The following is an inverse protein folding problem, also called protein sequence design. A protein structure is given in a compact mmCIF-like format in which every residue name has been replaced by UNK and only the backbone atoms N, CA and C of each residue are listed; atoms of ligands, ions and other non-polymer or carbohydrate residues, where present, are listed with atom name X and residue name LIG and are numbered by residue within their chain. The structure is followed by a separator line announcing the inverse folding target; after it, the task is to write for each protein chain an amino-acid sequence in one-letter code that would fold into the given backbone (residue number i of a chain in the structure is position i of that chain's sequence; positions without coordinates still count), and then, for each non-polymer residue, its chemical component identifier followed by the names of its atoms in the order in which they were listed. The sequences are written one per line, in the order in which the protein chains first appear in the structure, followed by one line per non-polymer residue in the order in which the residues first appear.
data_IF_219770346775
#
_entry.id   IF_219770346775
#
_cell.length_a   1.000
_cell.length_b   1.000
_cell.length_c   1.000
_cell.angle_alpha   90.00
_cell.angle_beta   90.00
_cell.angle_gamma   90.00
#
_symmetry.space_group_name_H-M   'P 1'
#
loop_
_entity.id
_entity.type
_entity.pdbx_description
1 polymer ?
#
# COMPACT_ATOMS: atom_id res chain seq x y z
N UNK A 1 50.02 -12.10 11.02
CA UNK A 1 48.95 -13.00 10.04
C UNK A 1 47.57 -11.85 10.44
N UNK A 2 47.18 -11.76 9.47
CA UNK A 2 45.71 -10.80 9.31
C UNK A 2 45.02 -10.50 10.05
N UNK A 3 44.56 -9.19 9.86
CA UNK A 3 43.45 -8.41 11.14
C UNK A 3 42.48 -9.00 10.03
N UNK A 4 41.25 -9.08 10.21
CA UNK A 4 39.43 -8.45 10.00
C UNK A 4 38.45 -8.83 10.53
N UNK A 5 38.29 -7.77 11.77
CA UNK A 5 36.94 -7.85 12.41
C UNK A 5 36.08 -6.60 12.44
N UNK A 6 35.20 -6.27 11.58
CA UNK A 6 34.28 -5.67 11.88
C UNK A 6 33.59 -5.11 11.11
N UNK A 7 32.12 -4.77 11.01
CA UNK A 7 31.18 -3.91 10.66
C UNK A 7 30.86 -3.16 11.30
N UNK A 8 31.12 -1.89 12.34
CA UNK A 8 31.10 -0.76 12.75
C UNK A 8 30.23 0.09 12.49
N UNK A 9 29.45 -0.53 12.05
CA UNK A 9 28.08 0.99 10.97
C UNK A 9 28.13 1.95 12.77
N UNK A 10 28.95 3.21 12.53
CA UNK A 10 28.89 4.04 13.82
C UNK A 10 27.20 4.81 14.09
N UNK A 11 26.66 4.88 14.99
CA UNK A 11 25.86 5.80 15.41
C UNK A 11 25.80 7.30 14.69
N UNK A 12 26.65 8.02 14.63
CA UNK A 12 26.35 9.34 13.76
C UNK A 12 25.61 9.22 12.80
N UNK A 13 26.24 7.68 11.59
CA UNK A 13 25.30 8.28 10.50
C UNK A 13 23.84 7.31 10.69
N UNK A 14 23.87 6.97 11.18
CA UNK A 14 21.99 6.51 12.03
C UNK A 14 21.19 7.40 11.92
N UNK A 15 22.04 8.54 12.60
CA UNK A 15 21.19 9.99 13.25
C UNK A 15 21.14 11.09 11.84
N UNK A 16 22.09 10.95 11.21
CA UNK A 16 22.01 11.53 10.12
C UNK A 16 20.94 10.82 8.89
N UNK A 17 20.73 9.78 9.20
CA UNK A 17 20.11 9.18 7.75
C UNK A 17 18.18 9.26 8.46
N UNK A 18 18.40 9.38 9.85
CA UNK A 18 16.94 9.64 10.38
C UNK A 18 16.34 11.24 10.18
N UNK A 19 17.80 11.69 10.49
CA UNK A 19 17.41 12.90 10.31
C UNK A 19 16.93 13.74 8.81
N UNK A 20 17.96 13.11 7.77
CA UNK A 20 17.41 13.35 6.32
C UNK A 20 16.07 12.93 6.05
N UNK A 21 15.73 11.88 5.97
CA UNK A 21 14.18 11.33 5.94
C UNK A 21 12.93 12.04 6.54
N UNK A 22 13.46 12.68 7.95
CA UNK A 22 12.10 13.14 8.40
C UNK A 22 12.16 14.73 8.34
N UNK A 23 13.80 15.16 7.43
CA UNK A 23 13.52 16.60 6.84
C UNK A 23 12.68 16.51 5.55
N UNK A 24 12.81 15.49 4.93
CA UNK A 24 11.82 15.44 3.57
C UNK A 24 10.42 15.07 4.12
N UNK A 25 9.97 14.31 5.10
CA UNK A 25 8.67 14.53 5.38
C UNK A 25 8.72 16.00 5.75
N UNK A 26 8.88 17.01 6.93
CA UNK A 26 8.54 17.47 7.28
C UNK A 26 8.63 19.03 6.22
N UNK A 27 9.17 18.81 5.44
CA UNK A 27 9.33 19.58 3.67
C UNK A 27 7.94 19.42 2.73
N UNK A 28 7.30 18.12 2.56
CA UNK A 28 6.44 17.69 2.17
C UNK A 28 5.02 17.93 2.61
N UNK A 29 4.27 18.41 1.78
CA UNK A 29 2.54 18.97 1.70
C UNK A 29 1.15 17.72 2.06
N UNK A 30 0.43 18.15 2.37
CA UNK A 30 -0.72 17.43 2.66
C UNK A 30 -1.38 17.19 1.25
N UNK A 31 -1.84 16.18 1.28
CA UNK A 31 -2.90 15.83 0.00
C UNK A 31 -4.29 14.68 0.05
N UNK A 32 -4.24 14.55 -0.89
CA UNK A 32 -5.23 13.63 -0.88
C UNK A 32 -5.53 12.43 -2.00
N UNK A 33 -5.78 10.82 -1.68
CA UNK A 33 -5.77 9.82 -2.57
C UNK A 33 -7.50 9.75 -2.45
N UNK A 34 -7.67 9.33 -4.15
CA UNK A 34 -9.04 9.78 -4.79
C UNK A 34 -9.73 8.03 -4.52
N UNK A 35 -10.27 7.31 -4.32
CA UNK A 35 -10.99 6.21 -4.33
C UNK A 35 -11.11 5.74 -5.24
N UNK A 36 -10.70 4.77 -6.19
CA UNK A 36 -11.28 4.61 -7.24
C UNK A 36 -12.24 2.59 -7.63
N UNK A 37 -11.04 1.62 -7.15
CA UNK A 37 -11.55 0.41 -7.19
C UNK A 37 -11.39 -0.37 -6.40
N UNK A 38 -12.15 -1.32 -6.38
CA UNK A 38 -11.77 -2.97 -5.93
C UNK A 38 -10.88 -3.87 -6.29
N UNK A 39 -9.99 -4.27 -6.31
CA UNK A 39 -9.35 -4.78 -7.02
C UNK A 39 -8.60 -6.17 -6.95
N UNK A 40 -9.04 -7.33 -7.85
CA UNK A 40 -8.10 -8.81 -7.50
C UNK A 40 -6.29 -8.46 -8.04
N UNK A 41 -5.50 -8.38 -7.44
CA UNK A 41 -3.69 -8.63 -7.78
C UNK A 41 -3.84 -9.67 -8.42
N UNK A 42 -2.26 -9.92 -8.51
CA UNK A 42 -1.89 -11.31 -8.87
C UNK A 42 -1.66 -11.78 -7.43
N UNK A 43 -1.75 -12.99 -7.41
CA UNK A 43 -1.96 -13.63 -6.00
C UNK A 43 -2.82 -13.74 -5.61
N UNK A 44 -4.20 -13.62 -6.47
CA UNK A 44 -5.13 -13.32 -5.14
C UNK A 44 -5.70 -12.57 -4.18
N UNK A 45 -4.79 -11.50 -4.46
CA UNK A 45 -4.77 -10.30 -2.99
C UNK A 45 -5.37 -9.51 -3.52
N UNK A 46 -6.62 -9.01 -2.56
CA UNK A 46 -7.81 -8.21 -2.58
C UNK A 46 -7.00 -6.80 -2.19
N UNK A 47 -6.87 -5.76 -2.92
CA UNK A 47 -7.03 -4.41 -2.99
C UNK A 47 -7.38 -3.45 -2.95
N UNK A 48 -7.87 -2.15 -2.67
CA UNK A 48 -8.49 -1.00 -2.81
C UNK A 48 -7.44 0.00 -3.48
N UNK A 49 -7.70 0.43 -4.40
CA UNK A 49 -7.31 1.05 -5.65
C UNK A 49 -7.22 2.68 -5.12
N UNK A 50 -6.09 3.65 -5.12
CA UNK A 50 -6.78 5.25 -5.85
C UNK A 50 -6.51 5.25 -7.16
N UNK A 51 -6.76 6.72 -7.38
CA UNK A 51 -6.62 6.85 -8.71
C UNK A 51 -5.38 7.30 -9.15
N UNK A 52 -4.44 7.08 -8.67
CA UNK A 52 -3.09 7.61 -8.34
C UNK A 52 -2.07 8.64 -7.65
N UNK A 53 -0.74 8.78 -7.69
CA UNK A 53 -0.13 9.57 -6.27
C UNK A 53 -0.64 10.99 -6.29
N UNK A 54 -1.02 11.55 -5.58
CA UNK A 54 -0.96 12.73 -6.02
C UNK A 54 0.53 13.66 -6.18
N UNK A 55 0.95 14.33 -6.72
CA UNK A 55 2.19 15.53 -7.17
C UNK A 55 3.15 15.59 -5.56
N UNK A 56 2.12 16.34 -4.72
CA UNK A 56 2.67 16.11 -3.51
C UNK A 56 3.73 14.95 -3.11
N UNK A 57 3.11 13.56 -3.14
CA UNK A 57 3.72 12.01 -2.80
C UNK A 57 4.55 11.84 -3.78
N UNK A 58 4.66 12.35 -4.76
CA UNK A 58 5.70 11.66 -5.90
C UNK A 58 6.96 12.54 -5.55
N UNK A 59 6.70 14.01 -5.04
CA UNK A 59 7.80 14.90 -4.92
C UNK A 59 8.33 14.81 -3.89
N UNK A 60 7.66 14.23 -2.71
CA UNK A 60 8.34 13.09 -1.56
C UNK A 60 9.39 12.17 -2.17
N UNK A 61 8.27 11.09 -2.72
CA UNK A 61 9.26 9.63 -3.21
C UNK A 61 10.49 10.20 -4.26
N UNK A 62 10.35 11.29 -4.78
CA UNK A 62 11.39 11.91 -6.04
C UNK A 62 12.21 12.16 -4.53
N UNK A 63 11.81 13.10 -3.79
CA UNK A 63 13.20 13.42 -2.90
C UNK A 63 13.49 12.50 -2.15
N UNK A 64 13.16 11.69 -1.86
CA UNK A 64 13.59 10.51 -0.80
C UNK A 64 14.95 9.93 -1.55
N UNK A 65 14.62 9.41 -2.72
CA UNK A 65 15.51 8.64 -3.56
C UNK A 65 16.68 9.39 -4.33
N UNK A 66 16.93 10.78 -4.26
CA UNK A 66 17.48 11.55 -4.54
C UNK A 66 18.37 11.44 -2.98
N UNK A 67 17.72 12.36 -2.13
CA UNK A 67 18.82 12.73 -0.99
C UNK A 67 18.78 11.43 0.10
N UNK A 68 18.05 10.44 -0.01
CA UNK A 68 18.24 9.36 1.31
C UNK A 68 19.08 8.06 0.73
N UNK A 69 20.12 7.88 1.07
CA UNK A 69 21.04 6.83 0.90
C UNK A 69 20.72 5.79 1.37
N UNK A 70 20.84 4.77 0.68
CA UNK A 70 20.90 2.79 1.20
C UNK A 70 19.53 2.85 1.09
N UNK A 71 18.59 3.24 0.89
CA UNK A 71 16.92 3.12 0.61
C UNK A 71 16.86 1.77 -0.80
N UNK A 72 16.25 0.84 -0.55
CA UNK A 72 16.05 -0.28 -1.34
C UNK A 72 15.50 -0.40 -2.58
N UNK A 73 15.72 -0.43 -3.60
CA UNK A 73 14.61 -0.26 -5.25
C UNK A 73 13.80 -0.75 -4.57
N UNK A 74 12.35 0.67 -5.42
CA UNK A 74 11.46 -0.01 -5.22
C UNK A 74 10.52 -1.20 -5.44
N UNK A 75 9.69 -1.56 -4.93
CA UNK A 75 9.26 -2.41 -5.29
C UNK A 75 7.65 -2.30 -6.09
N UNK A 76 7.24 -3.08 -7.42
CA UNK A 76 6.26 -3.19 -8.71
C UNK A 76 4.88 -2.74 -7.60
N UNK A 77 4.65 -3.37 -6.35
CA UNK A 77 3.79 -3.30 -5.63
C UNK A 77 3.38 -1.70 -4.72
N UNK A 78 4.11 -0.55 -4.71
CA UNK A 78 4.73 0.26 -4.13
C UNK A 78 4.59 1.59 -4.96
N UNK A 79 4.53 1.48 -6.34
CA UNK A 79 5.00 2.58 -7.42
C UNK A 79 3.61 2.75 -7.96
N UNK A 80 2.60 2.55 -7.11
CA UNK A 80 1.19 3.04 -7.22
C UNK A 80 0.36 2.76 -6.09
N UNK A 81 -0.37 4.13 -6.02
CA UNK A 81 -1.16 4.02 -4.56
C UNK A 81 -2.56 2.75 -4.03
N UNK A 82 -1.96 2.04 -3.10
CA UNK A 82 -3.12 0.81 -3.18
C UNK A 82 -3.15 0.60 -1.64
N UNK A 83 -3.74 0.18 -1.10
CA UNK A 83 -4.61 -0.77 0.32
C UNK A 83 -4.24 -1.91 0.05
N UNK A 84 -3.76 -2.96 0.58
CA UNK A 84 -3.81 -4.96 0.89
C UNK A 84 -5.34 -4.96 1.61
N UNK A 85 -5.79 -5.25 1.03
CA UNK A 85 -7.08 -5.87 2.04
C UNK A 85 -7.19 -6.89 2.63
N UNK A 86 -6.67 -8.01 2.15
CA UNK A 86 -6.30 -9.15 2.75
C UNK A 86 -5.80 -10.24 1.60
N UNK A 87 -5.61 -10.84 2.03
CA UNK A 87 -4.72 -12.64 1.38
C UNK A 87 -5.69 -13.68 0.98
N UNK A 88 -5.28 -14.70 0.09
CA UNK A 88 -5.82 -16.55 0.56
C UNK A 88 -4.97 -16.86 1.45
N UNK A 89 -5.93 -17.29 2.19
CA UNK A 89 -5.82 -18.38 3.03
C UNK A 89 -4.25 -19.41 2.71
N UNK A 90 -3.22 -20.01 3.42
CA UNK A 90 -2.20 -21.02 2.67
C UNK A 90 -2.86 -22.01 1.85
N UNK A 91 -2.17 -22.26 1.28
CA UNK A 91 -2.49 -23.54 0.22
C UNK A 91 -3.59 -23.41 -0.61
N UNK A 92 -4.60 -21.90 -0.26
CA UNK A 92 -5.34 -22.17 -1.69
C UNK A 92 -5.10 -21.40 -2.23
N UNK A 93 -5.50 -21.41 -3.81
CA UNK A 93 -5.54 -20.87 -5.25
C UNK A 93 -6.71 -20.36 -5.26
N UNK A 94 -7.11 -19.46 -6.39
CA UNK A 94 -8.43 -19.29 -7.24
C UNK A 94 -8.38 -20.07 -8.10
N UNK A 95 -9.77 -20.32 -8.47
CA UNK A 95 -10.28 -21.09 -9.60
C UNK A 95 -10.87 -20.07 -10.61
N UNK A 96 -10.70 -20.52 -11.67
CA UNK A 96 -11.46 -19.50 -12.62
C UNK A 96 -12.56 -18.64 -12.51
N UNK A 97 -13.15 -19.77 -12.10
CA UNK A 97 -15.05 -19.55 -11.59
C UNK A 97 -14.78 -18.26 -10.99
N UNK A 98 -14.37 -18.61 -9.08
CA UNK A 98 -13.98 -17.72 -7.83
C UNK A 98 -13.23 -16.64 -8.29
N UNK A 99 -12.56 -16.39 -9.59
CA UNK A 99 -11.99 -15.19 -9.94
C UNK A 99 -12.94 -14.65 -10.41
N UNK A 100 -13.89 -15.06 -11.67
CA UNK A 100 -14.58 -14.47 -12.11
C UNK A 100 -16.22 -13.52 -10.99
N UNK A 101 -16.30 -14.67 -10.22
CA UNK A 101 -16.90 -13.80 -8.99
C UNK A 101 -16.84 -12.81 -8.54
N UNK A 102 -14.94 -13.02 -7.98
CA UNK A 102 -14.31 -12.14 -7.56
C UNK A 102 -14.32 -10.62 -8.40
N UNK A 103 -14.34 -10.83 -9.77
CA UNK A 103 -14.00 -9.32 -10.71
C UNK A 103 -15.46 -8.48 -10.55
N UNK A 104 -16.55 -9.24 -10.84
CA UNK A 104 -17.94 -8.96 -10.57
C UNK A 104 -18.07 -7.82 -9.40
N UNK A 105 -17.92 -8.61 -8.15
CA UNK A 105 -17.81 -7.98 -6.71
C UNK A 105 -16.79 -6.49 -6.57
N UNK A 106 -15.68 -7.39 -7.24
CA UNK A 106 -14.87 -5.27 -7.71
C UNK A 106 -15.65 -5.19 -8.46
N UNK A 107 -16.01 -4.63 -9.34
CA UNK A 107 -16.98 -4.01 -10.55
C UNK A 107 -18.13 -3.15 -9.60
N UNK A 108 -18.93 -4.46 -9.04
CA UNK A 108 -20.26 -3.36 -8.61
C UNK A 108 -19.67 -2.60 -7.21
N UNK A 109 -19.07 -3.14 -6.17
CA UNK A 109 -18.54 -2.26 -5.55
C UNK A 109 -17.55 -0.91 -5.53
N UNK A 110 -17.38 -1.05 -6.66
CA UNK A 110 -16.00 0.15 -7.10
C UNK A 110 -16.86 1.27 -8.05
N UNK A 111 -18.45 0.70 -8.22
CA UNK A 111 -19.38 1.80 -9.30
C UNK A 111 -19.64 2.86 -7.70
N UNK A 112 -20.05 2.64 -6.94
CA UNK A 112 -19.74 3.36 -5.76
C UNK A 112 -19.23 4.28 -5.13
N UNK A 113 -17.65 3.94 -5.75
CA UNK A 113 -16.86 4.71 -5.35
C UNK A 113 -16.33 6.66 -5.72
N UNK A 114 -17.11 6.33 -6.99
CA UNK A 114 -17.15 7.85 -7.64
C UNK A 114 -17.19 9.07 -6.88
N UNK A 115 -18.41 8.58 -5.64
CA UNK A 115 -19.17 9.52 -4.88
C UNK A 115 -18.39 9.71 -4.16
N UNK A 116 -17.49 8.26 -3.26
CA UNK A 116 -16.68 8.36 -2.11
C UNK A 116 -16.15 9.49 -1.69
N UNK A 117 -15.81 9.86 -0.60
CA UNK A 117 -14.90 11.13 0.30
C UNK A 117 -13.44 10.66 0.35
N UNK A 118 -12.58 11.37 -0.46
CA UNK A 118 -11.12 11.24 -0.89
C UNK A 118 -9.95 10.93 1.06
N UNK A 119 -9.34 9.88 0.61
CA UNK A 119 -8.76 9.66 1.68
C UNK A 119 -7.76 11.06 1.76
N UNK A 120 -7.81 11.68 3.10
CA UNK A 120 -6.77 12.69 3.32
C UNK A 120 -5.46 12.50 4.00
N UNK A 121 -4.17 12.48 3.14
CA UNK A 121 -2.70 12.39 3.57
C UNK A 121 -2.20 13.27 4.83
N UNK A 122 -2.77 13.41 5.88
CA UNK A 122 -2.29 14.85 6.80
C UNK A 122 -0.83 14.45 7.78
N UNK A 123 -0.47 12.69 7.30
CA UNK A 123 1.16 12.65 8.22
C UNK A 123 1.54 11.98 7.64
N UNK A 124 2.26 11.27 7.60
CA UNK A 124 3.40 9.64 7.12
C UNK A 124 3.90 9.11 8.39
N UNK A 125 3.60 7.85 8.40
CA UNK A 125 4.23 6.99 9.93
C UNK A 125 5.30 6.51 9.08
N UNK A 126 6.31 6.61 9.93
CA UNK A 126 7.44 5.62 9.65
C UNK A 126 7.18 4.06 10.64
N UNK A 127 7.01 3.66 9.92
CA UNK A 127 6.73 2.18 10.55
C UNK A 127 8.07 1.24 10.86
N UNK A 128 8.52 0.84 12.09
CA UNK A 128 9.42 -0.31 12.53
C UNK A 128 8.31 -1.32 12.48
N UNK A 129 8.16 -2.72 11.53
CA UNK A 129 7.53 -3.93 11.91
C UNK A 129 7.91 -5.34 11.88
N UNK A 130 7.13 -5.85 12.50
CA UNK A 130 7.71 -7.56 12.63
C UNK A 130 6.66 -8.49 11.55
N UNK A 131 5.41 -8.33 10.50
CA UNK A 131 5.33 -8.67 9.75
C UNK A 131 4.66 -7.90 8.52
N UNK A 132 4.99 -8.32 7.04
CA UNK A 132 4.24 -7.46 5.99
C UNK A 132 3.07 -6.73 6.10
N UNK A 133 2.07 -7.33 6.98
CA UNK A 133 0.48 -6.85 7.00
C UNK A 133 0.88 -5.74 8.21
N UNK A 134 1.84 -5.21 8.84
CA UNK A 134 1.67 -4.33 9.69
C UNK A 134 0.69 -4.71 10.48
N UNK A 135 0.30 -5.19 11.46
CA UNK A 135 -0.65 -5.88 12.40
C UNK A 135 0.23 -6.51 13.21
N UNK A 136 1.75 -6.62 13.12
CA UNK A 136 2.80 -6.35 14.46
C UNK A 136 3.74 -5.03 13.90
N UNK A 137 3.16 -3.82 14.58
CA UNK A 137 4.55 -3.03 14.95
C UNK A 137 4.89 -2.91 16.02
N UNK A 138 6.72 -2.58 16.09
CA UNK A 138 7.45 -2.28 17.33
C UNK A 138 7.55 -0.88 17.46
N UNK A 139 7.80 0.01 16.63
CA UNK A 139 7.54 1.36 16.75
C UNK A 139 6.61 2.25 15.29
N UNK A 140 6.02 3.17 15.95
CA UNK A 140 5.80 4.40 15.00
C UNK A 140 5.41 5.24 15.16
N UNK A 141 6.07 5.97 14.33
CA UNK A 141 6.43 7.85 14.48
C UNK A 141 5.87 8.05 13.10
N UNK A 142 4.11 9.20 13.85
CA UNK A 142 4.38 10.02 13.12
C UNK A 142 4.59 11.44 12.40
N UNK A 143 5.34 11.56 11.73
CA UNK A 143 5.45 12.92 10.84
C UNK A 143 4.29 13.79 9.99
N UNK A 144 3.99 14.93 10.79
CA UNK A 144 3.09 15.67 10.04
C UNK A 144 3.79 16.29 8.92
N UNK A 145 2.52 16.32 7.83
CA UNK A 145 2.61 17.12 6.76
C UNK A 145 2.37 18.73 6.56
N UNK A 146 2.77 19.75 5.99
CA UNK A 146 2.56 20.78 5.90
C UNK A 146 1.24 20.73 5.20
N UNK A 147 0.47 22.16 5.60
CA UNK A 147 -0.70 22.04 5.01
C UNK A 147 -0.74 22.05 3.28
N UNK A 148 -1.70 21.77 2.82
CA UNK A 148 -1.74 22.04 1.33
C UNK A 148 -1.74 23.22 0.95
N UNK A 149 -1.32 23.75 0.27
CA UNK A 149 -1.69 25.27 -0.30
C UNK A 149 -3.14 24.81 -1.29
N UNK A 150 -3.58 26.59 -1.25
CA UNK A 150 -4.70 26.85 -1.88
C UNK A 150 -4.77 26.08 -3.75
N UNK A 151 -5.61 25.11 -3.99
CA UNK A 151 -5.25 24.97 -4.91
C UNK A 151 -4.54 23.66 -5.26
N UNK A 152 -4.12 23.19 -4.86
CA UNK A 152 -2.81 21.93 -4.22
C UNK A 152 -4.10 20.50 -3.52
N UNK A 153 -5.03 20.52 -4.33
CA UNK A 153 -5.40 19.00 -3.52
C UNK A 153 -5.82 18.02 -4.91
N UNK A 154 -5.62 19.04 -6.28
CA UNK A 154 -5.61 17.85 -7.25
C UNK A 154 -5.63 16.95 -7.48
N UNK A 155 -6.41 16.54 -8.44
CA UNK A 155 -6.22 14.18 -9.96
C UNK A 155 -4.83 14.76 -9.35
N UNK A 156 -4.57 13.42 -9.84
CA UNK A 156 -3.28 13.42 -9.83
C UNK A 156 -2.78 13.07 -11.17
N UNK A 157 -1.26 13.37 -10.96
CA UNK A 157 -1.25 13.26 -12.54
C UNK A 157 -1.28 12.70 -13.59
N UNK A 158 -1.99 13.32 -14.80
CA UNK A 158 -2.85 12.16 -15.85
C UNK A 158 -1.84 10.95 -16.15
N UNK A 159 0.10 10.75 -16.27
CA UNK A 159 0.61 9.84 -15.97
C UNK A 159 0.44 8.50 -14.93
N UNK A 160 -0.04 9.19 -13.70
CA UNK A 160 -0.51 8.20 -12.73
C UNK A 160 -2.13 8.21 -13.23
N UNK A 161 -2.50 8.63 -13.26
CA UNK A 161 -4.26 8.11 -13.57
C UNK A 161 -4.12 7.00 -14.92
N UNK A 162 -3.24 6.94 -15.85
CA UNK A 162 -2.98 6.12 -17.09
C UNK A 162 -1.95 4.95 -16.55
N UNK A 163 -1.08 4.83 -15.61
CA UNK A 163 -0.23 3.76 -14.97
C UNK A 163 -1.56 2.94 -13.96
N UNK A 164 -2.32 3.46 -13.08
CA UNK A 164 -2.98 3.03 -12.82
C UNK A 164 -4.37 2.26 -13.63
N UNK A 165 -4.74 3.40 -14.48
CA UNK A 165 -5.85 2.32 -14.99
C UNK A 165 -4.88 0.98 -16.15
N UNK A 166 -4.16 0.81 -16.30
CA UNK A 166 -3.20 0.33 -17.24
C UNK A 166 -2.87 -1.23 -16.36
N UNK A 167 -2.31 -0.94 -14.89
CA UNK A 167 -2.81 -2.16 -13.82
C UNK A 167 -4.05 -2.99 -13.77
N UNK A 168 -5.02 -1.88 -13.61
CA UNK A 168 -6.84 -2.44 -13.41
C UNK A 168 -7.13 -2.97 -14.48
N UNK A 169 -6.69 -2.67 -15.56
CA UNK A 169 -6.88 -3.16 -17.33
C UNK A 169 -6.58 -4.59 -17.24
N UNK A 170 -5.56 -5.28 -16.44
CA UNK A 170 -4.85 -6.56 -16.81
C UNK A 170 -5.71 -7.54 -16.37
N UNK A 171 -6.74 -6.82 -15.23
CA UNK A 171 -7.75 -8.17 -14.64
C UNK A 171 -8.59 -8.50 -15.81
N UNK A 172 -8.77 -7.92 -17.16
CA UNK A 172 -8.95 -7.91 -18.38
C UNK A 172 -8.93 -9.14 -18.96
N UNK A 173 -7.18 -9.08 -19.30
CA UNK A 173 -6.67 -10.20 -19.78
C UNK A 173 -7.51 -11.80 -19.84
N UNK A 174 -7.80 -12.38 -21.40
CA UNK A 174 -7.76 -13.76 -20.83
C UNK A 174 -7.49 -14.73 -20.18
N UNK A 175 -6.33 -14.15 -20.15
CA UNK A 175 -4.72 -15.39 -19.30
C UNK A 175 -4.48 -14.77 -17.73
N UNK A 176 -5.41 -13.64 -17.33
CA UNK A 176 -5.12 -12.77 -16.08
C UNK A 176 -5.32 -13.92 -15.17
N UNK A 177 -6.17 -15.07 -14.99
CA UNK A 177 -6.31 -16.19 -13.96
C UNK A 177 -5.00 -16.47 -13.61
N UNK A 178 -3.54 -16.67 -14.22
CA UNK A 178 -2.86 -17.42 -14.10
C UNK A 178 -1.93 -16.84 -13.27
N UNK A 179 -2.16 -15.21 -13.42
CA UNK A 179 -1.25 -14.41 -12.44
C UNK A 179 -1.98 -14.23 -11.35
N UNK A 180 -3.35 -13.97 -10.84
CA UNK A 180 -4.36 -14.34 -9.68
C UNK A 180 -4.57 -15.55 -9.09
N UNK A 181 -4.03 -16.66 -9.60
CA UNK A 181 -3.80 -18.00 -8.93
C UNK A 181 -2.84 -18.59 -8.37
N UNK A 182 -1.66 -17.49 -9.12
CA UNK A 182 -0.06 -17.97 -9.10
C UNK A 182 -0.16 -18.36 -7.27
N UNK A 183 0.94 -19.28 -6.99
CA UNK A 183 1.40 -18.93 -5.71
C UNK A 183 2.40 -17.99 -5.20
N UNK A 184 2.08 -18.01 -4.10
CA UNK A 184 2.73 -16.54 -2.94
C UNK A 184 1.72 -15.74 -2.82
N UNK A 185 2.61 -14.83 -1.72
CA UNK A 185 1.47 -13.54 -0.78
C UNK A 185 0.32 -14.51 -0.22
N UNK A 186 0.45 -15.41 0.30
CA UNK A 186 -0.50 -16.08 1.41
C UNK A 186 -0.35 -15.80 2.33
N UNK A 187 -1.16 -16.26 3.38
CA UNK A 187 -1.21 -15.91 5.07
C UNK A 187 0.33 -15.71 5.58
N UNK A 188 0.81 -16.54 5.43
CA UNK A 188 2.12 -16.91 6.01
C UNK A 188 3.09 -15.59 5.57
N UNK A 189 3.50 -15.64 3.93
CA UNK A 189 3.88 -14.07 3.86
C UNK A 189 3.67 -12.86 4.35
N UNK A 190 2.59 -12.95 4.70
CA UNK A 190 1.92 -11.70 5.50
C UNK A 190 2.63 -11.42 7.44
N UNK A 191 1.90 -12.85 7.61
CA UNK A 191 1.96 -12.82 8.68
C UNK A 191 3.21 -13.34 9.88
N UNK A 192 3.88 -13.95 8.57
CA UNK A 192 5.25 -13.72 9.20
C UNK A 192 6.42 -13.32 9.70
N UNK A 193 7.44 -13.83 10.71
CA UNK A 193 8.66 -13.14 11.30
C UNK A 193 8.64 -11.97 10.12
N UNK A 194 8.82 -11.05 10.17
CA UNK A 194 9.58 -10.11 9.04
C UNK A 194 9.60 -8.77 8.97
N UNK A 195 11.09 -8.59 9.72
CA UNK A 195 11.75 -7.18 10.19
C UNK A 195 11.97 -6.18 8.76
N UNK A 196 11.12 -5.29 9.23
CA UNK A 196 11.69 -4.21 8.04
C UNK A 196 11.07 -2.61 8.46
N UNK A 197 11.23 -1.83 7.89
CA UNK A 197 10.94 0.05 8.16
C UNK A 197 10.45 0.28 6.84
N UNK A 198 9.06 0.62 7.45
CA UNK A 198 8.53 1.41 5.96
C UNK A 198 7.68 3.08 6.04
N UNK A 199 7.75 3.47 5.36
CA UNK A 199 6.85 4.69 5.52
C UNK A 199 6.01 4.64 4.37
N UNK A 200 4.81 4.69 5.36
CA UNK A 200 3.63 4.82 4.95
C UNK A 200 2.04 5.68 5.00
N UNK A 201 0.74 5.80 4.88
CA UNK A 201 -0.14 6.05 5.05
C UNK A 201 -1.04 5.20 5.81
N UNK A 202 -1.40 5.29 6.94
CA UNK A 202 -2.60 4.18 7.27
C UNK A 202 -4.08 4.57 7.00
N UNK A 203 -4.84 4.20 6.83
CA UNK A 203 -6.28 3.82 5.87
C UNK A 203 -7.25 4.34 7.38
N UNK A 204 -6.72 5.75 8.00
CA UNK A 204 -7.53 6.20 8.28
C UNK A 204 -8.46 7.61 8.16
N UNK A 205 -9.23 7.04 7.57
CA UNK A 205 -10.24 7.49 6.53
C UNK A 205 -11.60 8.05 6.69
N UNK A 206 -12.78 9.00 5.91
CA UNK A 206 -14.30 8.85 6.53
C UNK A 206 -14.73 7.79 6.67
N UNK A 207 -15.76 7.66 7.54
CA UNK A 207 -16.34 6.19 7.72
C UNK A 207 -17.07 6.15 6.21
N UNK A 208 -17.51 6.46 5.71
CA UNK A 208 -18.07 6.34 4.57
C UNK A 208 -17.24 5.10 3.84
N UNK A 209 -15.56 5.18 3.40
CA UNK A 209 -14.67 4.86 2.98
C UNK A 209 -14.34 3.10 3.62
N UNK A 210 -14.21 3.50 5.08
CA UNK A 210 -14.14 1.72 5.60
C UNK A 210 -15.34 1.20 5.92
N UNK A 211 -16.76 1.78 5.56
CA UNK A 211 -17.99 1.48 5.40
C UNK A 211 -18.15 0.61 4.15
N UNK A 212 -17.42 0.98 3.24
CA UNK A 212 -17.14 0.75 1.69
C UNK A 212 -16.30 -0.94 1.54
N UNK A 213 -15.29 -0.55 2.47
CA UNK A 213 -14.63 -1.74 2.51
C UNK A 213 -14.97 -2.57 3.40
N UNK A 214 -15.76 -2.68 4.40
CA UNK A 214 -16.55 -3.67 5.44
C UNK A 214 -17.36 -4.10 4.52
N UNK A 215 -18.28 -3.61 3.64
CA UNK A 215 -19.62 -3.90 2.86
C UNK A 215 -18.85 -5.23 1.70
N UNK A 216 -17.53 -4.86 1.10
CA UNK A 216 -16.72 -5.42 0.04
C UNK A 216 -16.05 -6.59 0.82
N UNK A 217 -15.41 -6.46 1.75
CA UNK A 217 -15.30 -7.92 2.90
C UNK A 217 -16.73 -9.02 3.02
N UNK A 218 -17.76 -8.12 3.67
CA UNK A 218 -18.70 -9.03 3.57
C UNK A 218 -19.45 -9.59 2.46
N UNK A 219 -19.23 -9.00 1.07
CA UNK A 219 -19.60 -9.88 0.29
C UNK A 219 -19.16 -10.73 -0.44
N UNK A 220 -17.56 -10.93 -0.26
CA UNK A 220 -16.65 -11.70 -0.52
C UNK A 220 -17.04 -12.81 0.55
N UNK A 221 -16.72 -12.72 1.55
CA UNK A 221 -16.93 -13.73 2.87
C UNK A 221 -18.04 -14.41 2.49
N UNK A 222 -19.47 -14.05 2.17
CA UNK A 222 -21.12 -14.39 1.88
C UNK A 222 -20.56 -15.43 0.52
N UNK A 223 -19.40 -14.43 -0.68
CA UNK A 223 -19.74 -15.55 -2.05
C UNK A 223 -18.50 -16.63 -2.05
N UNK A 224 -17.42 -16.04 -1.08
CA UNK A 224 -16.27 -17.63 -1.26
C UNK A 224 -16.09 -17.12 0.23
N UNK A 225 -17.15 -18.20 1.33
CA UNK A 225 -16.48 -18.15 2.80
C UNK A 225 -14.90 -19.34 2.95
N UNK A 226 -14.72 -18.74 3.82
CA UNK A 226 -13.36 -18.92 4.62
C UNK A 226 -12.13 -18.83 2.78
N UNK A 227 -12.47 -18.04 2.28
CA UNK A 227 -11.31 -18.20 1.08
C UNK A 227 -10.09 -17.26 1.47
N UNK A 228 -10.72 -16.09 2.20
CA UNK A 228 -9.78 -14.87 2.74
C UNK A 228 -9.67 -14.64 4.06
N UNK A 229 -8.37 -14.22 3.92
CA UNK A 229 -7.34 -13.76 5.66
C UNK A 229 -7.68 -12.38 4.95
N UNK A 230 -8.46 -11.23 5.80
CA UNK A 230 -8.32 -9.98 5.86
C UNK A 230 -7.57 -9.67 6.64
N UNK A 231 -7.14 -8.37 6.79
CA UNK A 231 -5.99 -7.57 7.53
C UNK A 231 -6.44 -6.62 8.56
N UNK A 232 -6.04 -7.04 9.63
CA UNK A 232 -6.81 -6.05 10.95
C UNK A 232 -6.86 -4.34 10.49
N UNK A 233 -8.42 -3.66 10.37
CA UNK A 233 -8.50 -2.47 10.22
C UNK A 233 -7.90 -1.64 10.51
N UNK A 234 -6.96 -1.37 11.31
CA UNK A 234 -5.66 -0.61 12.02
C UNK A 234 -4.39 -0.50 11.37
N UNK A 235 -3.91 -1.96 10.47
CA UNK A 235 -3.31 -2.01 9.88
C UNK A 235 -3.66 -1.82 8.60
N UNK A 236 -4.80 -1.52 7.84
CA UNK A 236 -4.61 -0.94 6.74
C UNK A 236 -3.86 -0.11 6.37
N UNK A 237 -3.16 0.14 5.17
CA UNK A 237 -2.32 1.25 5.23
C UNK A 237 -1.78 1.31 3.12
N UNK A 238 -1.82 2.64 2.98
CA UNK A 238 -0.65 2.55 1.80
C UNK A 238 0.29 3.00 1.82
N UNK A 239 1.39 2.04 0.95
CA UNK A 239 2.72 2.12 0.98
C UNK A 239 3.60 3.77 0.53
N UNK A 240 4.21 4.61 1.06
CA UNK A 240 4.93 5.61 0.63
C UNK A 240 5.98 5.05 0.14
N UNK A 241 6.90 4.47 0.65
CA UNK A 241 8.06 4.01 0.39
C UNK A 241 8.66 2.69 1.53
N UNK A 242 9.39 2.02 0.86
CA UNK A 242 10.29 0.71 1.77
C UNK A 242 11.48 1.81 2.14
N UNK A 243 12.04 1.54 3.52
CA UNK A 243 12.87 2.36 4.15
C UNK A 243 13.83 1.06 4.37
N UNK A 244 13.51 0.15 4.77
CA UNK A 244 14.60 -1.20 4.84
C UNK A 244 13.56 -2.85 4.80
N UNK A 245 14.06 -3.46 3.90
CA UNK A 245 13.48 -4.12 3.57
C UNK A 245 14.54 -5.79 4.27
#
# INVERSE_FOLDING_TARGET
MRNGCQPTSTPAMKQEYDSLLVKELELSRQCELKPLAFFVSWQGVLTFAYRGFPAALLDLKARLTANVQGLPSEQPGSLWPKTSLGCLHDRQRLTPDQLRVLLDLCAKHSADLASAASLRVRDAQLVVHQCRSLERTLSVQSVPLRPAREGEGALPPREQEERVASILAESGAPDYWFAASRDGNRRAHYADAHLGVTLVHFLVGPEELLAAVRRFRRAVDAALPGTYHWFDDAALHVTIRAVVT
#
